data_IF_933141432623
#
_entry.id   IF_933141432623
#
_cell.length_a   1.000
_cell.length_b   1.000
_cell.length_c   1.000
_cell.angle_alpha   90.00
_cell.angle_beta   90.00
_cell.angle_gamma   90.00
#
_symmetry.space_group_name_H-M   'P 1'
#
loop_
_entity.id
_entity.type
_entity.pdbx_description
1 polymer ?
#
# COMPACT_ATOMS: atom_id res chain seq x y z
N UNK A 1 36.10 -24.37 -24.11
CA UNK A 1 36.57 -23.25 -24.07
C UNK A 1 35.46 -22.16 -24.60
N UNK A 2 35.28 -22.79 -25.78
CA UNK A 2 34.54 -21.62 -26.22
C UNK A 2 32.84 -21.70 -25.74
N UNK A 3 32.40 -22.54 -25.25
CA UNK A 3 31.13 -22.52 -24.70
C UNK A 3 31.03 -21.67 -22.99
N UNK A 4 32.08 -21.88 -22.43
CA UNK A 4 32.19 -20.94 -21.37
C UNK A 4 32.28 -19.21 -21.80
N UNK A 5 32.72 -18.94 -22.80
CA UNK A 5 32.89 -17.61 -23.26
C UNK A 5 31.54 -17.20 -23.76
N UNK A 6 30.86 -18.13 -24.50
CA UNK A 6 29.37 -18.21 -24.54
C UNK A 6 28.31 -17.71 -23.25
N UNK A 7 28.59 -18.60 -22.67
CA UNK A 7 27.84 -18.25 -21.12
C UNK A 7 27.94 -17.02 -20.31
N UNK A 8 29.34 -16.76 -20.63
CA UNK A 8 29.67 -14.80 -19.67
C UNK A 8 29.22 -14.27 -20.79
N UNK A 9 29.16 -14.40 -21.85
CA UNK A 9 28.67 -13.13 -22.86
C UNK A 9 27.31 -13.51 -22.70
N UNK A 10 26.15 -14.67 -22.92
CA UNK A 10 25.06 -14.28 -22.68
C UNK A 10 24.37 -13.54 -21.59
N UNK A 11 25.40 -14.16 -20.59
CA UNK A 11 24.65 -13.37 -19.05
C UNK A 11 24.91 -12.11 -18.62
N UNK A 12 26.04 -11.67 -19.47
CA UNK A 12 26.04 -9.59 -19.53
C UNK A 12 25.16 -9.29 -20.06
N UNK A 13 24.85 -9.63 -21.63
CA UNK A 13 23.58 -9.20 -22.26
C UNK A 13 22.08 -9.45 -21.80
N UNK A 14 22.31 -10.13 -20.74
CA UNK A 14 21.09 -10.58 -20.45
C UNK A 14 20.78 -9.70 -19.14
N UNK A 15 21.76 -9.55 -18.40
CA UNK A 15 22.27 -8.65 -17.19
C UNK A 15 21.74 -7.06 -17.68
N UNK A 16 22.57 -6.91 -18.45
CA UNK A 16 23.12 -5.44 -19.56
C UNK A 16 21.04 -5.05 -19.86
N UNK A 17 20.27 -6.10 -21.08
CA UNK A 17 19.07 -6.31 -21.17
C UNK A 17 17.87 -5.43 -20.01
N UNK A 18 18.36 -6.27 -19.01
CA UNK A 18 17.67 -6.41 -17.90
C UNK A 18 17.69 -5.06 -17.34
N UNK A 19 18.79 -4.17 -17.17
CA UNK A 19 18.70 -3.14 -16.50
C UNK A 19 18.17 -1.70 -17.36
N UNK A 20 18.81 -2.10 -19.02
CA UNK A 20 18.20 -0.57 -20.13
C UNK A 20 16.81 -1.02 -19.97
N UNK A 21 16.12 -2.00 -19.80
CA UNK A 21 14.64 -2.33 -20.42
C UNK A 21 14.13 -2.14 -18.73
N UNK A 22 14.72 -1.83 -17.91
CA UNK A 22 14.09 -1.60 -16.88
C UNK A 22 12.41 -2.41 -16.13
N UNK A 23 13.28 -4.03 -17.19
CA UNK A 23 12.11 -4.98 -17.22
C UNK A 23 12.45 -5.94 -15.81
N UNK A 24 11.89 -5.54 -14.80
CA UNK A 24 11.52 -6.41 -13.53
C UNK A 24 10.70 -7.83 -14.33
N UNK A 25 11.46 -9.03 -14.35
CA UNK A 25 10.23 -10.02 -14.58
C UNK A 25 9.28 -10.28 -13.93
N UNK A 26 8.05 -10.22 -14.94
CA UNK A 26 6.47 -9.51 -15.28
C UNK A 26 6.02 -9.37 -13.70
N UNK A 27 6.27 -8.52 -12.79
CA UNK A 27 5.34 -7.76 -11.87
C UNK A 27 4.29 -7.45 -12.59
N UNK A 28 3.62 -8.74 -12.63
CA UNK A 28 2.08 -8.73 -13.04
C UNK A 28 1.43 -7.99 -12.14
N UNK A 29 0.63 -6.60 -12.32
CA UNK A 29 0.24 -5.78 -11.54
C UNK A 29 -1.32 -6.21 -11.43
N UNK A 30 -1.50 -6.70 -10.02
CA UNK A 30 -2.98 -7.33 -9.50
C UNK A 30 -3.71 -6.42 -9.58
N UNK A 31 -4.63 -6.17 -10.84
CA UNK A 31 -5.34 -5.33 -11.25
C UNK A 31 -6.77 -5.04 -9.91
N UNK A 32 -6.47 -4.23 -9.10
CA UNK A 32 -7.41 -3.90 -7.97
C UNK A 32 -9.10 -4.41 -8.27
N UNK A 33 -9.48 -5.05 -7.42
CA UNK A 33 -10.68 -5.93 -7.98
C UNK A 33 -11.61 -4.67 -7.18
N UNK A 34 -12.68 -3.69 -7.84
CA UNK A 34 -13.64 -2.58 -7.58
C UNK A 34 -14.56 -3.10 -6.37
N UNK A 35 -14.92 -2.46 -5.43
CA UNK A 35 -16.12 -3.36 -4.55
C UNK A 35 -17.06 -3.35 -5.36
N UNK A 36 -17.71 -4.57 -5.42
CA UNK A 36 -19.33 -4.39 -5.96
C UNK A 36 -20.23 -3.06 -5.10
N UNK A 37 -21.53 -2.81 -6.00
CA UNK A 37 -22.22 -2.42 -5.50
C UNK A 37 -23.86 -2.91 -4.95
N UNK A 38 -24.72 -3.05 -3.91
CA UNK A 38 -25.83 -3.67 -3.58
C UNK A 38 -27.08 -2.69 -4.72
N UNK A 39 -27.44 -4.04 -4.85
CA UNK A 39 -28.80 -3.98 -5.39
C UNK A 39 -29.77 -3.37 -5.88
N UNK A 40 -30.12 -3.38 -3.57
CA UNK A 40 -31.07 -3.01 -3.57
C UNK A 40 -30.50 -1.60 -2.72
N UNK A 41 -29.96 -0.94 -2.61
CA UNK A 41 -29.44 0.53 -1.80
C UNK A 41 -28.11 0.99 -2.79
N UNK A 42 -27.61 0.19 -3.81
CA UNK A 42 -27.01 1.00 -4.35
C UNK A 42 -25.57 1.76 -4.57
N UNK A 43 -25.41 1.57 -2.77
CA UNK A 43 -24.12 1.63 -1.82
C UNK A 43 -23.16 0.61 -2.08
N UNK A 44 -21.76 0.78 -2.01
CA UNK A 44 -20.93 -0.37 -2.06
C UNK A 44 -21.25 -1.39 -0.95
N UNK A 45 -20.75 -3.01 -1.45
CA UNK A 45 -21.13 -4.14 -0.25
C UNK A 45 -19.85 -3.73 0.89
N UNK A 46 -20.31 -3.16 1.75
CA UNK A 46 -19.26 -3.10 2.81
C UNK A 46 -19.41 -4.78 3.33
N UNK A 47 -17.99 -4.99 2.87
CA UNK A 47 -17.50 -6.49 4.09
C UNK A 47 -17.84 -6.53 5.16
N UNK A 48 -18.80 -7.38 5.79
CA UNK A 48 -18.39 -7.51 6.98
C UNK A 48 -17.20 -7.57 7.77
N UNK A 49 -16.53 -6.71 8.47
CA UNK A 49 -15.09 -6.95 8.80
C UNK A 49 -15.80 -7.98 9.91
N UNK A 50 -14.59 -9.20 9.78
CA UNK A 50 -14.50 -10.70 10.67
C UNK A 50 -14.77 -9.41 12.05
N UNK A 51 -15.33 -9.79 12.68
CA UNK A 51 -15.96 -9.43 14.29
C UNK A 51 -14.47 -9.97 15.03
N UNK A 52 -12.80 -9.21 14.94
CA UNK A 52 -11.86 -9.27 15.67
C UNK A 52 -11.31 -7.78 16.47
N UNK A 53 -12.05 -8.05 17.49
CA UNK A 53 -11.61 -6.84 18.64
C UNK A 53 -12.85 -6.10 19.12
N UNK A 54 -13.73 -7.05 19.96
CA UNK A 54 -14.76 -6.92 20.96
C UNK A 54 -13.34 -6.80 22.32
N UNK A 55 -13.20 -5.73 22.63
CA UNK A 55 -12.34 -5.30 24.05
C UNK A 55 -11.78 -3.77 24.29
N UNK A 56 -11.37 -2.90 23.41
CA UNK A 56 -10.94 -1.37 23.45
C UNK A 56 -11.99 -0.97 23.84
N UNK A 57 -12.19 -0.17 25.11
CA UNK A 57 -13.32 1.13 25.16
C UNK A 57 -13.03 2.26 24.12
N UNK A 58 -13.74 3.01 23.61
CA UNK A 58 -13.54 4.36 22.40
C UNK A 58 -12.71 4.61 23.18
N UNK A 59 -11.38 5.46 22.50
CA UNK A 59 -10.48 5.66 22.65
C UNK A 59 -11.01 7.20 22.91
N UNK A 60 -10.98 8.10 23.72
CA UNK A 60 -11.53 9.52 23.79
C UNK A 60 -11.07 10.09 22.16
N UNK A 61 -12.06 10.66 21.58
CA UNK A 61 -11.58 11.40 20.57
C UNK A 61 -10.89 12.83 20.87
N UNK A 62 -9.29 12.20 20.45
CA UNK A 62 -8.80 13.07 21.27
C UNK A 62 -8.34 14.48 20.14
N UNK A 63 -9.78 15.24 19.62
CA UNK A 63 -9.20 15.88 18.17
C UNK A 63 -7.75 16.66 18.31
N UNK A 64 -7.52 16.86 17.04
CA UNK A 64 -5.88 16.84 17.10
C UNK A 64 -5.77 18.55 17.02
N UNK A 65 -7.06 19.06 17.50
CA UNK A 65 -7.05 20.29 17.89
C UNK A 65 -6.83 20.81 19.23
N UNK A 66 -6.18 21.48 19.46
CA UNK A 66 -5.47 22.09 20.79
C UNK A 66 -7.15 22.58 21.64
N UNK A 67 -6.76 21.85 22.89
CA UNK A 67 -7.69 22.46 23.67
C UNK A 67 -7.37 23.55 24.52
N UNK A 68 -8.84 24.55 24.63
CA UNK A 68 -8.70 25.96 25.37
C UNK A 68 -7.49 26.22 26.08
N UNK A 69 -7.69 25.54 26.95
CA UNK A 69 -6.57 25.97 27.95
C UNK A 69 -4.59 25.24 27.55
N UNK A 70 -4.50 24.91 26.50
CA UNK A 70 -3.58 24.60 25.60
C UNK A 70 -3.36 25.94 24.61
N UNK A 71 -4.35 26.51 24.04
CA UNK A 71 -4.14 27.95 23.48
C UNK A 71 -3.68 28.79 24.58
N UNK A 72 -4.24 29.27 25.35
CA UNK A 72 -4.37 30.15 26.67
C UNK A 72 -2.83 29.91 26.77
N UNK A 73 -2.11 29.13 27.07
CA UNK A 73 -0.58 29.22 27.79
C UNK A 73 -0.02 29.26 26.34
N UNK A 74 0.37 29.44 25.29
CA UNK A 74 0.57 30.14 24.41
C UNK A 74 0.11 31.28 23.92
N UNK A 75 -0.78 31.79 24.27
CA UNK A 75 -0.77 33.46 24.31
C UNK A 75 -0.22 34.16 25.14
N UNK A 76 0.73 33.39 26.17
CA UNK A 76 0.92 34.01 27.39
C UNK A 76 2.93 33.60 27.31
N UNK A 77 3.37 33.19 26.43
CA UNK A 77 4.61 33.51 25.84
C UNK A 77 4.83 33.69 24.64
#
# INVERSE_FOLDING_TARGET
>A
MADLVSDIVKNVVEGVLKEILKKPASKRTTRRKQPTRSSTTGRFVKKKAKAKRVSTAPKKQQSRRRTAAKRSRQRTS
#
